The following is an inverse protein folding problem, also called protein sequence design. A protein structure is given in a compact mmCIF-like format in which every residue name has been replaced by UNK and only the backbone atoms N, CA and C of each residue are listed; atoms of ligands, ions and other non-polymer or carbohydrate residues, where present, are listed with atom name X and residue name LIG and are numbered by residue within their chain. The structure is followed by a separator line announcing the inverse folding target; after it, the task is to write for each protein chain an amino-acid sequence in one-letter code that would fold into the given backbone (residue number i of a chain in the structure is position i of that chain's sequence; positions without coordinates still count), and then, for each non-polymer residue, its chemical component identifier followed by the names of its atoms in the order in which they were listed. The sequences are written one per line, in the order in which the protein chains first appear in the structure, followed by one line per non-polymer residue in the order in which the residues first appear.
data_IF_130481449724
#
_entry.id   IF_130481449724
#
_cell.length_a   1.000
_cell.length_b   1.000
_cell.length_c   1.000
_cell.angle_alpha   90.00
_cell.angle_beta   90.00
_cell.angle_gamma   90.00
#
_symmetry.space_group_name_H-M   'P 1'
#
loop_
_entity.id
_entity.type
_entity.pdbx_description
1 polymer ?
#
# COMPACT_ATOMS: atom_id res chain seq x y z
N UNK A 1 -11.10 22.67 -7.45
CA UNK A 1 -10.71 21.30 -6.65
C UNK A 1 -11.66 20.90 -5.28
N UNK A 2 -12.35 21.68 -4.47
CA UNK A 2 -12.81 21.33 -3.46
C UNK A 2 -14.46 21.22 -3.50
N UNK A 3 -15.36 21.26 -4.82
CA UNK A 3 -16.48 20.98 -4.81
C UNK A 3 -16.76 19.28 -5.29
N UNK A 4 -15.88 18.61 -5.71
CA UNK A 4 -16.27 17.47 -5.64
C UNK A 4 -15.37 16.22 -4.88
N UNK A 5 -15.49 16.33 -3.41
CA UNK A 5 -14.93 15.37 -2.96
C UNK A 5 -15.74 14.91 -1.62
N UNK A 6 -16.18 13.88 -1.80
CA UNK A 6 -16.84 12.97 -1.12
C UNK A 6 -16.56 11.97 -0.05
N UNK A 7 -17.07 12.18 1.33
CA UNK A 7 -16.24 11.65 2.32
C UNK A 7 -17.82 10.21 2.57
N UNK A 8 -16.96 8.95 2.75
CA UNK A 8 -17.87 7.52 2.49
C UNK A 8 -16.59 6.86 3.79
N UNK A 9 -17.04 6.65 4.90
CA UNK A 9 -16.98 6.41 5.83
C UNK A 9 -16.26 4.68 5.84
N UNK A 10 -15.44 4.47 5.83
CA UNK A 10 -15.59 2.88 5.66
C UNK A 10 -14.64 2.24 6.56
N UNK A 11 -14.57 1.15 7.10
CA UNK A 11 -13.98 0.21 7.96
C UNK A 11 -13.13 -1.03 6.66
N UNK A 12 -12.11 -0.65 6.24
CA UNK A 12 -11.11 -1.23 5.03
C UNK A 12 -10.86 -2.70 5.56
N UNK A 13 -11.32 -3.02 6.96
CA UNK A 13 -10.61 -4.88 7.53
C UNK A 13 -11.98 -4.91 7.80
N UNK A 14 -13.44 -4.71 7.64
CA UNK A 14 -14.61 -5.22 7.45
C UNK A 14 -15.32 -5.09 5.91
N UNK A 15 -15.01 -6.66 5.54
CA UNK A 15 -15.83 -6.69 3.85
C UNK A 15 -17.07 -6.60 3.76
N UNK A 16 -18.01 -6.38 5.11
CA UNK A 16 -19.30 -5.73 4.70
C UNK A 16 -18.67 -4.43 4.32
N UNK A 17 -18.05 -3.62 5.40
CA UNK A 17 -18.05 -2.09 5.01
C UNK A 17 -17.46 -2.02 3.73
N UNK A 18 -16.66 -2.52 3.45
CA UNK A 18 -15.83 -2.30 1.69
C UNK A 18 -16.79 -2.36 0.82
N UNK A 19 -17.91 -3.31 0.70
CA UNK A 19 -19.00 -4.04 -0.01
C UNK A 19 -19.78 -3.14 -0.08
N UNK A 20 -20.40 -2.32 0.89
CA UNK A 20 -21.46 -1.41 1.11
C UNK A 20 -20.55 -0.08 0.19
N UNK A 21 -19.30 0.36 1.16
CA UNK A 21 -19.26 1.43 0.71
C UNK A 21 -19.11 1.79 -1.07
N UNK A 22 -18.13 0.26 -1.40
CA UNK A 22 -17.99 -0.07 -2.72
C UNK A 22 -19.20 0.25 -4.03
N UNK A 23 -20.08 -0.21 -2.93
CA UNK A 23 -21.71 -0.74 -3.71
C UNK A 23 -22.12 0.65 -4.41
N UNK A 24 -21.76 1.53 -4.03
CA UNK A 24 -22.60 2.74 -4.03
C UNK A 24 -21.36 3.92 -5.34
N UNK A 25 -20.24 3.30 -5.79
CA UNK A 25 -19.70 3.87 -6.63
C UNK A 25 -20.00 3.09 -8.06
N UNK A 26 -20.49 4.06 -8.93
CA UNK A 26 -20.43 3.63 -10.48
C UNK A 26 -19.40 2.89 -11.14
N UNK A 27 -18.51 3.77 -11.69
CA UNK A 27 -16.89 3.40 -12.03
C UNK A 27 -15.74 3.85 -11.17
N UNK A 28 -14.60 3.36 -11.01
CA UNK A 28 -13.15 4.03 -10.75
C UNK A 28 -12.18 4.39 -11.84
N UNK A 29 -11.36 5.28 -11.99
CA UNK A 29 -10.25 4.94 -12.84
C UNK A 29 -8.90 4.85 -12.15
N UNK A 30 -8.95 5.48 -10.28
CA UNK A 30 -7.99 4.97 -9.56
C UNK A 30 -8.01 4.68 -8.20
N UNK A 31 -7.53 4.23 -7.68
CA UNK A 31 -7.60 3.27 -6.20
C UNK A 31 -6.29 3.45 -5.82
N UNK A 32 -6.12 4.33 -4.74
CA UNK A 32 -4.39 4.05 -4.10
C UNK A 32 -5.15 3.68 -2.18
N UNK A 33 -4.86 2.68 -2.18
CA UNK A 33 -4.63 2.04 -0.68
C UNK A 33 -3.54 2.65 0.20
N UNK A 34 -4.21 3.62 0.92
CA UNK A 34 -3.02 4.25 2.03
C UNK A 34 -2.98 3.19 3.62
N UNK A 35 -3.94 2.73 3.86
CA UNK A 35 -3.98 2.13 5.12
C UNK A 35 -2.58 1.33 5.09
N UNK A 36 -1.97 1.58 6.18
CA UNK A 36 -0.59 1.14 6.84
C UNK A 36 -0.75 1.50 8.65
N UNK A 37 -0.15 0.27 8.73
CA UNK A 37 0.23 0.21 10.45
C UNK A 37 1.74 -0.41 10.91
N UNK A 38 2.00 0.44 11.75
CA UNK A 38 3.87 -0.20 12.22
C UNK A 38 3.94 -1.25 13.42
N UNK A 39 3.36 -0.77 14.26
CA UNK A 39 3.45 -1.00 15.86
C UNK A 39 2.10 -0.78 16.72
N UNK A 40 1.41 -1.25 17.55
CA UNK A 40 0.78 -1.05 18.53
C UNK A 40 1.24 0.56 19.32
N UNK A 41 0.47 1.42 19.87
CA UNK A 41 0.97 2.85 20.29
C UNK A 41 1.93 2.38 21.68
N UNK A 42 1.60 0.78 22.32
CA UNK A 42 2.83 0.55 23.49
C UNK A 42 3.70 -0.41 23.00
N UNK A 43 4.20 -0.53 21.76
CA UNK A 43 5.26 -1.00 21.20
C UNK A 43 5.99 -0.63 19.76
N UNK A 44 7.24 -1.09 20.28
CA UNK A 44 8.11 -0.39 18.82
C UNK A 44 8.25 -2.20 18.00
N UNK A 45 8.39 -1.70 16.89
CA UNK A 45 8.63 -2.92 15.83
C UNK A 45 9.68 -3.67 16.33
N UNK A 46 9.54 -5.15 16.24
CA UNK A 46 10.57 -6.14 17.03
C UNK A 46 12.21 -5.95 16.36
N UNK A 47 12.95 -5.84 17.10
CA UNK A 47 14.43 -5.49 16.47
C UNK A 47 14.97 -7.10 16.79
N UNK A 48 14.57 -7.78 17.07
CA UNK A 48 14.98 -9.45 16.91
C UNK A 48 13.64 -10.32 17.75
N UNK A 49 14.20 -11.79 17.08
CA UNK A 49 13.06 -12.21 16.88
C UNK A 49 12.93 -13.34 18.73
N UNK A 50 13.86 -12.45 19.17
CA UNK A 50 13.26 -13.27 20.96
C UNK A 50 12.21 -11.72 20.91
N UNK A 51 11.41 -11.22 20.95
CA UNK A 51 10.50 -10.01 20.68
C UNK A 51 9.70 -10.23 20.14
N UNK A 52 9.32 -11.38 18.87
CA UNK A 52 8.30 -11.59 18.29
C UNK A 52 7.33 -11.69 19.00
N UNK A 53 5.86 -11.29 18.88
CA UNK A 53 4.68 -11.65 19.82
C UNK A 53 3.78 -11.71 18.28
N UNK A 54 3.55 -13.35 18.17
CA UNK A 54 2.35 -13.90 16.90
C UNK A 54 1.02 -12.86 16.89
N UNK A 55 0.66 -12.42 17.77
CA UNK A 55 -0.66 -10.94 17.86
C UNK A 55 -0.22 -10.45 17.21
N UNK A 56 0.75 -9.55 17.09
CA UNK A 56 1.25 -8.66 16.66
C UNK A 56 1.61 -8.66 14.79
N UNK A 57 2.07 -9.80 14.68
CA UNK A 57 2.06 -10.56 13.16
C UNK A 57 0.28 -10.12 12.59
N UNK A 58 -0.56 -10.97 13.25
CA UNK A 58 -1.79 -10.58 13.16
C UNK A 58 -2.32 -9.41 12.82
N UNK A 59 -2.29 -9.03 13.83
CA UNK A 59 -2.38 -7.54 13.48
C UNK A 59 -2.07 -6.75 12.50
N UNK A 60 -0.46 -6.77 12.37
CA UNK A 60 -0.09 -6.32 11.04
C UNK A 60 -1.01 -6.83 9.81
N UNK A 61 -0.94 -8.25 10.02
CA UNK A 61 -1.42 -9.16 8.82
C UNK A 61 -2.96 -7.78 8.27
N UNK A 62 -3.51 -8.10 9.47
CA UNK A 62 -5.37 -7.91 9.46
C UNK A 62 -4.79 -5.81 8.50
N UNK A 63 -4.29 -5.18 9.42
CA UNK A 63 -4.38 -4.02 8.93
C UNK A 63 -3.96 -3.40 7.48
N UNK A 64 -2.27 -3.84 7.27
CA UNK A 64 -1.52 -3.75 6.20
C UNK A 64 -1.85 -4.59 4.83
N UNK A 65 -1.92 -6.13 5.09
CA UNK A 65 -2.40 -6.95 3.96
C UNK A 65 -3.79 -6.96 3.47
N UNK A 66 -4.84 -7.14 4.22
CA UNK A 66 -6.13 -7.68 4.16
C UNK A 66 -7.24 -6.59 4.12
N UNK A 67 -7.20 -5.61 3.85
CA UNK A 67 -7.99 -4.11 3.49
C UNK A 67 -7.63 -4.31 1.50
N UNK A 68 -6.34 -4.45 1.13
CA UNK A 68 -6.41 -4.10 -0.01
C UNK A 68 -6.70 -5.47 -0.91
N UNK A 69 -6.61 -6.48 0.02
CA UNK A 69 -7.65 -7.92 -0.76
C UNK A 69 -9.04 -7.77 -1.29
N UNK A 70 -9.54 -7.03 -0.08
CA UNK A 70 -10.84 -6.86 0.25
C UNK A 70 -11.84 -5.59 -1.01
N UNK A 71 -10.48 -4.42 -0.84
CA UNK A 71 -10.91 -3.82 -1.63
C UNK A 71 -11.29 -4.20 -3.37
N UNK A 72 -9.43 -4.92 -3.92
CA UNK A 72 -9.50 -5.47 -4.66
C UNK A 72 -10.77 -6.22 -5.49
N UNK A 73 -10.98 -7.18 -4.12
CA UNK A 73 -12.54 -8.02 -4.44
C UNK A 73 -13.64 -7.51 -5.11
N UNK A 74 -13.86 -5.96 -4.64
CA UNK A 74 -15.09 -5.10 -4.70
C UNK A 74 -14.76 -3.97 -5.63
N UNK A 75 -13.97 -3.87 -5.77
CA UNK A 75 -13.54 -2.66 -6.81
C UNK A 75 -13.36 -3.06 -8.61
N UNK A 76 -13.15 -4.66 -8.41
CA UNK A 76 -12.62 -4.90 -9.45
C UNK A 76 -13.82 -4.87 -11.28
N UNK A 77 -14.90 -4.99 -10.94
CA UNK A 77 -16.00 -4.34 -11.64
C UNK A 77 -15.99 -2.98 -12.21
N UNK A 78 -15.59 -2.10 -11.27
CA UNK A 78 -15.32 -0.60 -11.35
C UNK A 78 -14.18 -0.22 -11.61
N UNK A 79 -13.06 -0.57 -11.76
CA UNK A 79 -12.14 -0.24 -12.69
C UNK A 79 -12.65 -1.18 -13.86
N UNK A 80 -12.66 -1.60 -14.17
CA UNK A 80 -13.21 -2.70 -15.70
C UNK A 80 -13.87 -1.56 -16.40
N UNK A 81 -14.74 -0.68 -16.06
CA UNK A 81 -15.27 0.24 -16.63
C UNK A 81 -14.83 1.43 -17.46
N UNK A 82 -13.58 1.64 -16.68
CA UNK A 82 -12.83 2.84 -17.20
C UNK A 82 -12.09 2.28 -17.95
N UNK A 83 -11.41 3.30 -19.27
CA UNK A 83 -10.73 3.09 -20.53
C UNK A 83 -8.98 2.34 -20.10
N UNK A 84 -8.62 3.19 -18.63
CA UNK A 84 -7.46 2.96 -18.33
C UNK A 84 -7.51 3.30 -17.03
N UNK A 85 -7.29 2.20 -16.03
CA UNK A 85 -7.32 2.33 -14.29
C UNK A 85 -6.02 1.97 -13.83
N UNK A 86 -5.87 2.41 -12.31
CA UNK A 86 -4.91 2.00 -11.70
C UNK A 86 -5.24 1.50 -10.53
N UNK A 87 -4.59 0.14 -10.13
CA UNK A 87 -5.01 -0.02 -8.47
C UNK A 87 -3.48 -0.26 -7.70
N UNK A 88 -3.48 1.21 -6.67
CA UNK A 88 -2.33 1.00 -6.07
C UNK A 88 -2.66 0.57 -4.52
N UNK A 89 -1.43 0.37 -3.85
CA UNK A 89 -1.38 -0.13 -2.45
C UNK A 89 -0.24 0.61 -1.92
N UNK A 90 0.37 1.72 -1.42
CA UNK A 90 0.81 2.04 -0.37
C UNK A 90 1.66 1.22 0.64
N UNK A 91 2.94 0.35 0.08
CA UNK A 91 4.08 -0.48 0.74
C UNK A 91 5.08 -0.20 1.43
N UNK A 92 6.15 -0.63 1.58
CA UNK A 92 7.12 -0.26 1.96
C UNK A 92 8.34 -0.85 1.63
N UNK A 93 9.21 -0.09 1.33
CA UNK A 93 10.60 -0.88 0.92
C UNK A 93 11.40 -2.28 1.77
N UNK A 94 11.17 -1.62 3.00
CA UNK A 94 11.41 -3.14 3.97
C UNK A 94 10.65 -4.09 3.87
N UNK A 95 9.37 -4.31 3.05
CA UNK A 95 8.84 -5.70 2.41
C UNK A 95 9.43 -6.16 1.24
N UNK A 96 10.17 -5.41 0.69
CA UNK A 96 11.08 -5.86 -0.52
C UNK A 96 12.05 -7.55 0.59
N UNK A 97 11.74 -8.49 -0.21
CA UNK A 97 12.38 -9.59 0.45
C UNK A 97 14.11 -9.75 -0.42
N UNK A 98 14.37 -8.97 -1.71
CA UNK A 98 15.45 -8.55 -2.21
C UNK A 98 16.41 -7.90 -1.44
N UNK A 99 15.86 -6.59 -0.78
CA UNK A 99 16.35 -5.37 -0.67
C UNK A 99 16.61 -5.83 1.18
N UNK A 100 16.36 -6.72 1.71
CA UNK A 100 15.97 -7.14 2.77
C UNK A 100 17.69 -7.55 3.34
N UNK A 101 18.72 -6.04 4.26
CA UNK A 101 19.77 -6.48 4.16
C UNK A 101 19.98 -6.38 5.74
N UNK A 102 18.99 -5.80 6.75
CA UNK A 102 19.21 -5.11 8.20
C UNK A 102 17.76 -5.67 8.90
N UNK A 103 17.38 -6.92 8.30
CA UNK A 103 16.46 -7.63 9.41
C UNK A 103 16.01 -6.98 10.08
N UNK A 104 15.27 -7.57 11.43
CA UNK A 104 14.44 -7.03 12.61
C UNK A 104 12.89 -7.06 11.84
N UNK A 105 11.80 -6.46 12.65
CA UNK A 105 10.74 -5.66 12.22
C UNK A 105 9.78 -6.96 11.63
N UNK A 106 9.78 -8.41 12.23
CA UNK A 106 8.96 -8.84 11.71
C UNK A 106 8.06 -8.57 11.16
N UNK A 107 6.83 -8.68 11.86
CA UNK A 107 5.40 -8.55 11.92
C UNK A 107 5.33 -7.55 10.70
N UNK A 108 5.98 -6.18 10.45
CA UNK A 108 6.01 -5.01 10.07
C UNK A 108 6.32 -5.75 8.32
N UNK A 109 7.58 -6.10 8.39
CA UNK A 109 8.15 -7.11 6.81
C UNK A 109 7.15 -7.77 6.30
N UNK A 110 6.94 -8.89 6.83
CA UNK A 110 6.00 -9.62 6.75
C UNK A 110 5.16 -9.77 6.37
N UNK A 111 4.42 -8.59 6.74
CA UNK A 111 2.84 -8.23 6.48
C UNK A 111 2.66 -7.51 5.43
N UNK A 112 4.31 -6.13 4.64
CA UNK A 112 3.91 -5.42 3.68
C UNK A 112 4.92 -6.70 2.51
N UNK A 113 5.15 -7.78 2.89
CA UNK A 113 5.74 -8.85 1.88
C UNK A 113 4.37 -9.42 1.16
N UNK A 114 3.96 -9.54 2.41
CA UNK A 114 2.37 -10.12 2.02
C UNK A 114 1.78 -9.57 1.28
N UNK A 115 1.62 -8.14 1.35
CA UNK A 115 1.00 -7.11 0.74
C UNK A 115 1.45 -7.08 -0.74
N UNK A 116 2.87 -7.24 -0.99
CA UNK A 116 3.82 -7.24 -1.95
C UNK A 116 3.42 -8.33 -2.87
N UNK A 117 3.25 -9.56 -2.33
CA UNK A 117 2.83 -10.56 -2.80
C UNK A 117 1.41 -11.09 -3.34
N UNK A 118 0.43 -10.26 -2.36
CA UNK A 118 -1.54 -10.04 -3.21
C UNK A 118 -1.45 -8.90 -3.97
N UNK A 119 -0.49 -8.23 -4.48
CA UNK A 119 -0.32 -7.07 -5.46
C UNK A 119 -0.18 -8.00 -6.11
N UNK A 120 1.16 -8.52 -6.70
CA UNK A 120 1.29 -9.26 -7.77
C UNK A 120 0.89 -10.45 -8.44
N UNK A 121 0.53 -11.12 -6.95
CA UNK A 121 -0.66 -12.25 -7.09
C UNK A 121 -1.76 -11.86 -8.29
N UNK A 122 -2.55 -10.57 -7.48
CA UNK A 122 -3.63 -9.76 -8.51
C UNK A 122 -3.19 -9.60 -9.78
N UNK A 123 -1.88 -8.29 -9.63
CA UNK A 123 -2.00 -8.18 -11.47
C UNK A 123 -1.83 -9.14 -12.39
N UNK A 124 -1.23 -10.74 -12.04
CA UNK A 124 -1.35 -11.77 -12.86
C UNK A 124 -2.60 -12.15 -12.86
N UNK A 125 -3.79 -12.34 -12.68
CA UNK A 125 -4.80 -12.31 -12.31
C UNK A 125 -6.05 -11.22 -13.28
N UNK A 126 -5.28 -10.08 -13.03
CA UNK A 126 -6.16 -9.25 -13.65
C UNK A 126 -5.28 -8.80 -15.22
N UNK A 127 -4.16 -9.53 -15.31
CA UNK A 127 -3.72 -9.10 -16.83
C UNK A 127 -5.06 -9.42 -17.82
N UNK A 128 -5.66 -10.66 -17.41
CA UNK A 128 -6.24 -11.05 -18.17
C UNK A 128 -8.11 -10.34 -17.67
N UNK A 129 -8.45 -10.30 -16.71
CA UNK A 129 -9.64 -10.18 -16.32
C UNK A 129 -9.85 -8.61 -16.25
N UNK A 130 -9.37 -8.09 -16.37
CA UNK A 130 -8.94 -6.55 -16.17
C UNK A 130 -7.82 -5.46 -16.62
N UNK A 131 -7.78 -5.97 -18.09
CA UNK A 131 -6.35 -5.57 -18.78
C UNK A 131 -5.52 -4.72 -19.17
N UNK A 132 -6.97 -3.01 -18.73
CA UNK A 132 -6.81 -2.14 -18.45
C UNK A 132 -6.68 -1.51 -17.46
N UNK A 133 -6.63 -2.41 -16.15
CA UNK A 133 -5.62 -1.88 -15.11
C UNK A 133 -4.24 -2.26 -15.03
N UNK A 134 -3.64 -1.20 -14.37
CA UNK A 134 -2.13 -1.18 -13.70
C UNK A 134 -2.41 -1.64 -12.40
N UNK A 135 -1.64 -3.00 -11.64
CA UNK A 135 -1.86 -3.23 -10.31
C UNK A 135 -0.52 -2.77 -9.97
N UNK A 136 -0.10 -1.98 -8.95
CA UNK A 136 1.22 -1.65 -8.22
C UNK A 136 1.19 -1.22 -6.59
N UNK A 137 2.74 -1.82 -6.52
CA UNK A 137 3.07 -1.50 -4.96
C UNK A 137 3.66 -0.30 -5.14
N UNK A 138 3.40 0.85 -3.97
CA UNK A 138 3.98 1.57 -4.08
C UNK A 138 4.54 1.91 -2.77
N UNK A 139 6.30 2.68 -2.79
CA UNK A 139 6.73 3.35 -1.49
C UNK A 139 6.89 4.66 -1.60
N UNK A 140 6.85 4.99 -0.29
CA UNK A 140 6.10 6.43 -0.19
C UNK A 140 7.61 7.33 0.31
N UNK A 141 8.64 6.62 -0.33
CA UNK A 141 9.66 7.25 0.71
C UNK A 141 9.63 6.95 2.05
N UNK A 142 10.70 8.03 3.12
CA UNK A 142 10.19 8.01 4.61
C UNK A 142 9.87 9.41 4.97
N UNK A 143 8.32 9.49 5.38
CA UNK A 143 7.53 10.25 5.12
C UNK A 143 7.53 11.10 6.54
N UNK A 144 7.55 12.47 6.81
CA UNK A 144 7.03 12.60 8.41
C UNK A 144 5.88 12.90 8.73
N UNK A 145 5.72 11.77 9.37
CA UNK A 145 4.52 11.33 9.73
C UNK A 145 4.21 10.47 11.84
N UNK A 146 3.74 10.28 12.22
CA UNK A 146 3.37 9.49 13.59
C UNK A 146 3.68 8.56 13.65
N UNK A 147 3.52 7.50 11.79
CA UNK A 147 4.28 6.37 11.84
C UNK A 147 5.62 6.19 11.86
N UNK A 148 6.62 7.07 11.39
CA UNK A 148 7.73 7.26 10.82
C UNK A 148 8.69 7.59 12.42
N UNK A 149 7.90 8.87 13.45
CA UNK A 149 8.24 9.80 14.15
C UNK A 149 8.99 8.88 15.38
N UNK A 150 8.78 7.78 15.78
CA UNK A 150 9.97 7.21 16.45
C UNK A 150 10.93 6.60 15.62
N UNK A 151 11.16 6.24 14.43
CA UNK A 151 12.32 6.10 13.86
C UNK A 151 13.33 6.69 13.00
N UNK A 152 12.62 7.86 12.80
CA UNK A 152 13.44 8.90 12.07
C UNK A 152 14.60 9.44 13.29
N UNK A 153 15.05 9.05 13.40
CA UNK A 153 16.49 9.71 14.72
C UNK A 153 16.61 11.31 14.03
N UNK A 154 17.27 11.81 14.89
CA UNK A 154 18.39 13.28 14.70
C UNK A 154 19.11 13.69 13.44
N UNK A 155 18.37 13.59 12.28
CA UNK A 155 18.41 14.07 10.80
C UNK A 155 19.94 13.71 10.00
N UNK A 156 20.08 12.59 10.53
CA UNK A 156 21.32 11.90 9.90
C UNK A 156 21.74 11.21 8.69
N UNK A 157 20.40 10.83 8.35
CA UNK A 157 20.95 9.95 7.09
C UNK A 157 19.81 10.20 5.76
N UNK A 158 18.76 9.78 6.09
CA UNK A 158 17.32 10.07 4.66
C UNK A 158 17.11 11.01 4.86
N UNK A 159 16.38 11.49 3.53
CA UNK A 159 16.03 12.39 3.06
C UNK A 159 14.51 12.41 3.18
N UNK A 160 13.83 13.17 4.28
CA UNK A 160 12.94 12.80 5.30
C UNK A 160 11.90 13.98 4.40
N UNK A 161 10.85 13.11 3.32
CA UNK A 161 9.97 14.19 2.49
C UNK A 161 8.80 14.13 3.73
N UNK A 162 8.28 15.75 3.78
CA UNK A 162 6.92 16.00 4.09
C UNK A 162 5.70 15.16 3.36
N UNK A 163 4.23 14.94 3.82
CA UNK A 163 3.25 14.58 3.64
C UNK A 163 3.06 15.36 1.38
N UNK A 164 3.01 16.75 1.89
CA UNK A 164 2.25 16.57 0.91
C UNK A 164 3.69 16.64 -0.45
N UNK A 165 5.30 16.71 -0.11
CA UNK A 165 5.80 16.13 -0.76
C UNK A 165 6.26 14.69 -1.61
N UNK A 166 5.70 13.74 -0.05
CA UNK A 166 5.62 12.35 -0.75
C UNK A 166 4.46 11.80 -1.60
N UNK A 167 3.25 12.67 -1.54
CA UNK A 167 2.10 12.62 -1.72
C UNK A 167 2.25 13.58 -3.84
N UNK A 168 2.58 14.36 -3.97
CA UNK A 168 3.08 14.62 -4.88
C UNK A 168 3.61 13.79 -5.59
N UNK A 169 4.89 12.94 -5.42
CA UNK A 169 5.78 11.96 -5.88
C UNK A 169 4.67 10.87 -6.46
N UNK A 170 4.16 10.65 -5.34
CA UNK A 170 3.47 8.94 -5.45
C UNK A 170 2.73 9.05 -6.80
N UNK A 171 1.72 10.52 -6.56
CA UNK A 171 0.80 11.06 -7.52
C UNK A 171 1.47 10.92 -9.29
N UNK A 172 2.78 11.52 -9.34
CA UNK A 172 3.22 11.71 -10.44
C UNK A 172 3.70 9.99 -10.54
N UNK A 173 4.45 9.22 -10.00
CA UNK A 173 4.44 7.92 -10.56
C UNK A 173 3.23 7.43 -11.29
N UNK A 174 2.18 7.33 -10.33
CA UNK A 174 0.39 6.92 -10.54
C UNK A 174 0.29 7.41 -11.87
N UNK A 175 0.17 9.01 -12.06
CA UNK A 175 -0.43 9.79 -13.47
C UNK A 175 0.21 9.03 -14.50
N UNK A 176 1.82 8.07 -14.45
CA UNK A 176 2.86 7.14 -15.65
C UNK A 176 2.61 6.28 -15.61
N UNK A 177 1.60 5.55 -14.42
CA UNK A 177 1.61 4.01 -14.96
C UNK A 177 0.10 3.80 -15.80
N UNK A 178 0.93 2.81 -16.80
CA UNK A 178 0.12 1.80 -17.65
C UNK A 178 -0.32 0.87 -17.72
N UNK A 179 -1.60 -0.12 -18.39
CA UNK A 179 -1.30 -1.55 -18.24
C UNK A 179 -0.35 -1.89 -18.24
N UNK A 180 0.49 -1.85 -19.06
CA UNK A 180 2.06 -3.08 -19.06
C UNK A 180 3.15 -2.95 -17.96
N UNK A 181 2.94 -1.97 -16.93
CA UNK A 181 3.81 -1.70 -16.02
C UNK A 181 3.16 -2.67 -14.71
N UNK A 182 2.05 -2.42 -14.67
CA UNK A 182 1.60 -3.97 -13.96
C UNK A 182 2.38 -4.94 -12.98
N UNK A 183 2.04 -5.04 -11.88
CA UNK A 183 3.46 -6.41 -11.04
C UNK A 183 4.52 -6.07 -10.69
N UNK A 184 4.49 -4.51 -11.21
CA UNK A 184 5.42 -4.10 -10.45
C UNK A 184 5.88 -3.22 -8.78
N UNK A 185 6.72 -2.70 -8.44
CA UNK A 185 6.87 -2.31 -7.32
C UNK A 185 7.77 -1.23 -7.45
N UNK A 186 6.99 0.07 -7.02
CA UNK A 186 7.93 1.50 -7.52
C UNK A 186 8.14 2.25 -6.35
N UNK A 187 8.89 2.90 -6.42
CA UNK A 187 9.32 4.03 -5.34
C UNK A 187 8.86 5.52 -5.60
N UNK A 188 8.83 6.45 -4.69
CA UNK A 188 8.24 7.37 -4.69
C UNK A 188 9.05 8.60 -6.06
N UNK A 189 10.41 8.21 -6.24
CA UNK A 189 11.23 8.96 -7.13
C UNK A 189 11.34 8.23 -8.41
N UNK A 190 10.35 7.18 -8.73
CA UNK A 190 9.60 6.57 -10.09
C UNK A 190 11.03 5.52 -9.91
N UNK A 191 11.74 5.09 -9.45
CA UNK A 191 13.03 3.94 -9.10
C UNK A 191 11.76 2.36 -9.28
N UNK A 192 12.19 1.33 -9.93
CA UNK A 192 11.44 -0.09 -9.48
C UNK A 192 12.70 -0.33 -8.83
N UNK A 193 11.69 -0.92 -7.33
CA UNK A 193 12.26 -1.64 -6.14
C UNK A 193 11.94 -3.65 -6.64
N UNK A 194 13.28 -3.71 -6.24
CA UNK A 194 13.08 -5.72 -6.50
C UNK A 194 11.97 -5.65 -5.27
N UNK A 195 11.25 -7.28 -5.72
CA UNK A 195 9.96 -7.61 -4.98
C UNK A 195 10.97 -8.10 -3.69
#
# INVERSE_FOLDING_TARGET
LSEQIELLPMDPTSETNVQTTLSKIHSLDLVINCVGFLSSEDGLPEKTIRKFEPHGLEESISINTLPTLLIAKYAQKLLRKSQQSVFASISAKVGSIGDNQLGGWYSYRISKAALNMALKTLSIEWSKSVPNCCVAALHPGTVSTKLSAPFVGDGKKHSLLSTSQSAACISKVVNNLRPFDTGRFWSWDGEEICW
#
